data_IF_053637884144
#
_entry.id   IF_053637884144
#
_cell.length_a   1.000
_cell.length_b   1.000
_cell.length_c   1.000
_cell.angle_alpha   90.00
_cell.angle_beta   90.00
_cell.angle_gamma   90.00
#
_symmetry.space_group_name_H-M   'P 1'
#
loop_
_entity.id
_entity.type
_entity.pdbx_description
1 polymer ?
#
# COMPACT_ATOMS: atom_id res chain seq x y z
N UNK A 1 -44.69 -45.35 -45.83
CA UNK A 1 -43.95 -45.01 -44.41
C UNK A 1 -42.61 -45.78 -43.73
N UNK A 2 -40.86 -45.30 -44.91
CA UNK A 2 -40.22 -46.48 -44.94
C UNK A 2 -39.61 -46.37 -43.01
N UNK A 3 -39.78 -46.88 -42.95
CA UNK A 3 -38.63 -46.89 -41.45
C UNK A 3 -37.39 -46.56 -41.38
N UNK A 4 -36.85 -45.41 -40.80
CA UNK A 4 -35.72 -44.90 -40.90
C UNK A 4 -34.49 -46.00 -40.09
N UNK A 5 -33.77 -46.44 -40.97
CA UNK A 5 -32.39 -47.06 -40.65
C UNK A 5 -31.82 -46.46 -40.07
N UNK A 6 -31.07 -46.96 -38.49
CA UNK A 6 -29.77 -46.15 -37.52
C UNK A 6 -29.19 -47.06 -38.20
N UNK A 7 -27.97 -46.85 -38.62
CA UNK A 7 -26.67 -47.91 -38.72
C UNK A 7 -25.72 -46.96 -37.68
N UNK A 8 -24.89 -48.10 -36.96
CA UNK A 8 -24.15 -47.59 -36.16
C UNK A 8 -22.95 -46.01 -36.97
N UNK A 9 -22.96 -46.42 -37.98
CA UNK A 9 -22.10 -45.29 -39.08
C UNK A 9 -23.21 -43.60 -38.50
N UNK A 10 -24.06 -44.03 -39.01
CA UNK A 10 -25.12 -42.49 -38.60
C UNK A 10 -25.13 -42.28 -37.11
N UNK A 11 -24.92 -43.31 -35.86
CA UNK A 11 -25.13 -43.02 -34.41
C UNK A 11 -23.61 -42.27 -34.46
N UNK A 12 -22.40 -43.01 -35.04
CA UNK A 12 -21.10 -42.29 -34.70
C UNK A 12 -21.07 -41.00 -35.42
N UNK A 13 -21.50 -40.45 -36.57
CA UNK A 13 -21.64 -39.44 -37.02
C UNK A 13 -22.31 -38.25 -36.01
N UNK A 14 -23.43 -38.60 -35.52
CA UNK A 14 -24.29 -37.64 -34.82
C UNK A 14 -23.66 -37.12 -33.08
N UNK A 15 -23.13 -38.61 -32.40
CA UNK A 15 -22.49 -38.50 -31.52
C UNK A 15 -20.77 -37.74 -31.79
N UNK A 16 -20.43 -37.37 -33.11
CA UNK A 16 -19.28 -36.49 -32.90
C UNK A 16 -19.90 -34.97 -33.63
N UNK A 17 -20.96 -35.24 -33.45
CA UNK A 17 -22.08 -33.37 -34.43
C UNK A 17 -22.74 -32.82 -33.04
N UNK A 18 -22.94 -33.58 -31.94
CA UNK A 18 -23.72 -33.39 -30.59
C UNK A 18 -21.71 -32.99 -29.85
N UNK A 19 -20.84 -33.94 -29.70
CA UNK A 19 -20.02 -33.69 -29.28
C UNK A 19 -19.08 -32.37 -29.84
N UNK A 20 -18.91 -31.83 -30.87
CA UNK A 20 -18.32 -30.70 -31.71
C UNK A 20 -19.32 -29.56 -31.25
N UNK A 21 -20.75 -29.32 -31.16
CA UNK A 21 -21.29 -28.67 -30.65
C UNK A 21 -21.30 -28.34 -28.98
N UNK A 22 -20.73 -29.38 -27.76
CA UNK A 22 -20.36 -28.85 -26.17
C UNK A 22 -19.00 -28.38 -26.42
N UNK A 23 -17.99 -28.94 -27.25
CA UNK A 23 -16.85 -28.92 -27.53
C UNK A 23 -16.59 -27.33 -27.67
N UNK A 24 -17.25 -26.27 -27.99
CA UNK A 24 -17.08 -24.65 -28.53
C UNK A 24 -18.23 -24.07 -27.74
N UNK A 25 -18.49 -24.19 -26.60
CA UNK A 25 -18.81 -23.76 -25.52
C UNK A 25 -17.25 -23.08 -24.85
N UNK A 26 -17.08 -22.10 -25.20
CA UNK A 26 -15.34 -21.39 -24.83
C UNK A 26 -14.96 -21.14 -24.13
N UNK A 27 -14.47 -21.69 -23.23
CA UNK A 27 -13.88 -20.79 -22.36
C UNK A 27 -13.36 -19.66 -22.65
N UNK A 28 -14.50 -18.87 -22.27
CA UNK A 28 -14.51 -17.49 -21.87
C UNK A 28 -13.77 -16.99 -20.90
N UNK A 29 -12.39 -17.26 -21.06
CA UNK A 29 -11.02 -16.53 -20.15
C UNK A 29 -11.76 -14.90 -20.40
N UNK A 30 -12.37 -14.41 -18.72
CA UNK A 30 -12.91 -13.06 -18.83
C UNK A 30 -11.85 -12.66 -19.07
N UNK A 31 -11.27 -11.69 -20.52
CA UNK A 31 -10.29 -10.74 -20.99
C UNK A 31 -10.39 -9.62 -19.94
N UNK A 32 -9.24 -9.45 -18.90
CA UNK A 32 -9.30 -8.47 -18.19
C UNK A 32 -9.59 -7.03 -18.77
N UNK A 33 -10.46 -6.59 -18.54
CA UNK A 33 -10.96 -5.10 -19.65
C UNK A 33 -9.88 -3.72 -18.42
N UNK A 34 -8.62 -4.01 -19.25
CA UNK A 34 -7.68 -2.83 -18.65
C UNK A 34 -8.35 -1.24 -19.21
N UNK A 35 -8.15 -0.82 -17.78
CA UNK A 35 -9.13 0.41 -17.82
C UNK A 35 -10.62 0.75 -17.49
N UNK A 36 -10.87 1.90 -18.02
CA UNK A 36 -12.04 2.49 -17.17
C UNK A 36 -12.08 3.78 -16.00
N UNK A 37 -13.51 4.15 -15.79
CA UNK A 37 -13.34 5.30 -14.76
C UNK A 37 -14.17 4.65 -14.07
N UNK A 38 -13.50 4.75 -12.34
CA UNK A 38 -14.41 3.95 -11.33
C UNK A 38 -15.03 5.09 -10.84
N UNK A 39 -16.24 5.23 -10.48
CA UNK A 39 -16.70 6.42 -9.73
C UNK A 39 -17.21 5.72 -7.82
N UNK A 40 -16.99 6.16 -7.34
CA UNK A 40 -17.26 6.18 -6.02
C UNK A 40 -17.92 7.43 -5.10
N UNK A 41 -18.97 6.89 -4.20
CA UNK A 41 -19.25 7.83 -3.63
C UNK A 41 -18.80 8.19 -2.31
N UNK A 42 -18.18 9.19 -2.15
CA UNK A 42 -17.44 9.80 -0.41
C UNK A 42 -19.03 9.93 0.15
N UNK A 43 -18.76 9.80 1.75
CA UNK A 43 -19.56 9.94 2.70
C UNK A 43 -19.22 11.52 2.92
N UNK A 44 -18.11 12.12 2.61
CA UNK A 44 -17.78 13.07 3.20
C UNK A 44 -16.94 13.91 2.56
N UNK A 45 -16.44 15.52 2.40
CA UNK A 45 -15.45 16.27 1.68
C UNK A 45 -14.51 16.38 2.84
N UNK A 46 -12.98 16.17 2.74
CA UNK A 46 -11.78 16.38 3.13
C UNK A 46 -11.39 18.14 3.47
N UNK A 47 -11.65 18.31 4.54
CA UNK A 47 -11.01 19.54 4.42
C UNK A 47 -9.29 20.03 4.23
N UNK A 48 -8.69 19.32 4.18
CA UNK A 48 -7.39 19.09 3.07
C UNK A 48 -7.24 17.55 2.70
N UNK A 49 -5.93 17.41 1.62
CA UNK A 49 -5.69 16.20 1.18
C UNK A 49 -4.23 15.81 1.57
N UNK A 50 -3.82 16.34 2.93
CA UNK A 50 -2.91 15.95 3.37
C UNK A 50 -2.42 14.99 4.70
N UNK A 51 -2.32 13.84 4.53
CA UNK A 51 -2.48 13.01 5.55
C UNK A 51 -0.78 12.82 6.22
N UNK A 52 0.04 13.51 6.23
CA UNK A 52 1.03 13.99 6.09
C UNK A 52 0.95 14.83 7.96
N UNK A 53 0.08 15.36 8.10
CA UNK A 53 -0.44 16.55 8.81
C UNK A 53 -1.69 16.20 9.57
N UNK A 54 -3.16 15.14 9.21
CA UNK A 54 -4.10 15.19 9.64
C UNK A 54 -4.51 13.43 9.49
N UNK A 55 -4.55 12.45 10.68
CA UNK A 55 -5.18 11.53 10.52
C UNK A 55 -6.34 11.36 10.53
N UNK A 56 -6.82 11.02 9.77
CA UNK A 56 -8.59 11.05 9.28
C UNK A 56 -9.23 9.93 8.30
N UNK A 57 -10.00 9.66 8.57
CA UNK A 57 -10.81 8.70 7.39
C UNK A 57 -11.11 9.49 6.09
N UNK A 58 -11.89 10.32 6.47
CA UNK A 58 -11.96 11.36 5.09
C UNK A 58 -10.87 11.87 4.36
N UNK A 59 -9.75 12.25 4.87
CA UNK A 59 -8.53 12.36 3.91
C UNK A 59 -7.58 11.76 3.37
N UNK A 60 -7.75 9.92 4.39
CA UNK A 60 -7.00 9.14 3.95
C UNK A 60 -7.85 8.38 2.74
N UNK A 61 -8.96 8.55 3.19
CA UNK A 61 -10.27 7.92 1.59
C UNK A 61 -10.08 8.86 0.05
N UNK A 62 -9.15 9.84 0.04
CA UNK A 62 -8.58 10.41 -1.13
C UNK A 62 -7.22 10.00 -1.22
N UNK A 63 -6.35 10.73 -0.40
CA UNK A 63 -5.07 10.94 0.15
C UNK A 63 -4.11 9.69 0.19
N UNK A 64 -4.63 8.48 0.31
CA UNK A 64 -3.97 7.20 0.37
C UNK A 64 -3.73 6.82 -1.19
N UNK A 65 -4.40 7.53 -2.15
CA UNK A 65 -4.31 7.37 -3.70
C UNK A 65 -3.17 7.60 -4.08
N UNK A 66 -2.68 8.77 -3.44
CA UNK A 66 -1.30 9.83 -4.41
C UNK A 66 -0.48 9.88 -2.74
N UNK A 67 -0.50 10.01 -1.61
CA UNK A 67 0.85 9.78 -1.03
C UNK A 67 0.90 8.01 0.14
N UNK A 68 1.78 7.81 0.27
CA UNK A 68 2.04 6.30 0.88
C UNK A 68 2.43 6.65 2.39
N UNK A 69 1.99 5.65 3.18
CA UNK A 69 3.04 5.66 4.71
C UNK A 69 4.17 4.61 4.56
N UNK A 70 4.75 4.13 5.96
CA UNK A 70 6.47 3.38 5.56
C UNK A 70 5.67 2.20 5.53
N UNK A 71 4.40 1.94 6.15
CA UNK A 71 3.39 0.49 6.10
C UNK A 71 2.09 0.89 6.30
N UNK A 72 1.56 -0.13 5.98
CA UNK A 72 0.47 0.13 6.14
C UNK A 72 -1.07 -1.04 6.66
N UNK A 73 -2.08 -0.71 6.89
CA UNK A 73 -2.37 -1.67 7.83
C UNK A 73 -3.31 -2.96 6.77
N UNK A 74 -2.63 -3.99 7.40
CA UNK A 74 -3.45 -5.35 6.19
C UNK A 74 -4.01 -6.55 7.60
N UNK A 75 -4.90 -6.87 6.86
CA UNK A 75 -5.85 -7.83 7.62
C UNK A 75 -4.36 -9.45 7.69
N UNK A 76 -4.34 -9.47 6.56
CA UNK A 76 -3.65 -10.63 5.45
C UNK A 76 -1.72 -9.88 6.00
N UNK A 77 -1.19 -8.80 6.36
CA UNK A 77 0.09 -8.50 7.02
C UNK A 77 0.38 -9.09 8.06
N UNK A 78 2.23 -9.03 7.65
CA UNK A 78 2.63 -9.77 9.39
C UNK A 78 2.69 -9.19 10.29
N UNK A 79 1.63 -9.69 11.30
CA UNK A 79 1.51 -9.00 12.71
C UNK A 79 0.51 -7.50 12.05
N UNK A 80 -0.44 -7.80 11.54
CA UNK A 80 -1.56 -6.88 10.86
C UNK A 80 -0.93 -5.44 10.00
N UNK A 81 0.29 -5.91 9.39
CA UNK A 81 0.83 -4.61 9.04
C UNK A 81 1.78 -5.22 7.44
N UNK A 82 1.12 -4.40 6.12
CA UNK A 82 1.58 -4.70 5.07
C UNK A 82 2.76 -3.29 5.18
N UNK A 83 3.76 -4.09 4.23
CA UNK A 83 5.28 -2.71 3.75
C UNK A 83 4.47 -1.84 2.93
N UNK A 84 4.85 -0.60 2.54
CA UNK A 84 4.88 0.25 2.03
C UNK A 84 6.08 0.91 1.08
N UNK A 85 6.34 2.02 1.83
CA UNK A 85 7.53 2.59 1.99
C UNK A 85 8.73 2.20 2.35
N UNK A 86 8.61 1.75 3.44
CA UNK A 86 9.42 0.96 4.54
C UNK A 86 9.21 -0.94 4.05
N UNK A 87 10.44 -1.56 4.01
CA UNK A 87 10.78 -3.23 3.77
C UNK A 87 10.59 -3.35 4.89
N UNK A 88 11.27 -3.05 5.58
CA UNK A 88 11.67 -3.92 7.06
C UNK A 88 11.64 -2.60 8.37
N UNK A 89 11.20 -2.93 9.34
CA UNK A 89 11.38 -2.26 10.74
C UNK A 89 12.13 -3.34 11.96
N UNK A 90 12.82 -2.34 12.82
CA UNK A 90 12.98 -2.95 13.73
C UNK A 90 13.34 -1.83 14.91
N UNK A 91 12.52 -1.98 16.27
CA UNK A 91 12.87 -1.69 17.13
C UNK A 91 14.54 -1.94 18.32
N UNK A 92 15.17 -1.07 18.69
CA UNK A 92 16.53 -1.04 19.22
C UNK A 92 15.84 -1.99 20.97
N UNK A 93 16.28 -2.81 21.36
CA UNK A 93 16.39 -3.61 22.98
C UNK A 93 16.05 -2.67 23.87
N UNK A 94 17.04 -1.22 24.13
CA UNK A 94 16.81 -0.34 24.94
C UNK A 94 15.77 0.71 24.54
N UNK A 95 15.44 0.93 23.46
CA UNK A 95 14.08 1.64 23.02
C UNK A 95 14.17 3.11 22.41
N UNK A 96 16.25 3.22 22.15
CA UNK A 96 16.43 4.68 22.09
C UNK A 96 16.60 4.47 20.21
N UNK A 97 16.16 3.48 19.80
CA UNK A 97 15.97 3.25 17.91
C UNK A 97 15.03 2.74 17.86
N UNK A 98 14.87 2.95 16.01
CA UNK A 98 13.79 2.13 15.56
C UNK A 98 14.83 2.62 14.08
N UNK A 99 14.48 1.75 13.18
CA UNK A 99 15.68 1.25 12.02
C UNK A 99 14.77 0.58 11.09
N UNK A 100 14.66 1.59 9.88
CA UNK A 100 13.81 1.14 9.03
C UNK A 100 14.28 1.23 7.64
N UNK A 101 14.10 -0.05 6.83
CA UNK A 101 14.70 -0.42 5.22
C UNK A 101 13.56 -0.07 4.70
N UNK A 102 13.96 0.99 3.35
CA UNK A 102 13.40 1.30 2.36
C UNK A 102 13.59 0.94 1.39
N UNK A 103 12.00 0.76 0.68
CA UNK A 103 11.75 0.33 -0.62
C UNK A 103 12.91 1.12 -1.73
N UNK A 104 13.71 0.56 -2.21
CA UNK A 104 14.40 0.94 -3.36
C UNK A 104 14.01 1.25 -4.69
N UNK A 105 14.48 2.09 -5.80
CA UNK A 105 13.77 2.28 -6.97
C UNK A 105 12.06 3.22 -7.03
N UNK A 106 11.73 3.55 -5.73
CA UNK A 106 10.43 4.43 -5.69
C UNK A 106 10.60 5.72 -6.15
N UNK A 107 10.00 6.06 -7.06
CA UNK A 107 10.36 7.79 -7.30
C UNK A 107 8.79 8.42 -7.09
N UNK A 108 9.15 10.03 -6.48
CA UNK A 108 8.29 10.74 -6.61
C UNK A 108 7.45 10.69 -8.03
N UNK A 109 6.05 11.61 -8.14
CA UNK A 109 5.40 11.86 -9.25
C UNK A 109 5.90 12.74 -10.37
N UNK A 110 6.89 13.59 -9.40
CA UNK A 110 7.86 14.42 -10.61
C UNK A 110 9.13 13.96 -11.41
N UNK A 111 9.59 12.27 -11.06
CA UNK A 111 10.67 11.56 -11.01
C UNK A 111 11.46 11.70 -10.29
N UNK A 112 11.73 12.52 -9.44
CA UNK A 112 13.10 12.40 -8.17
C UNK A 112 12.83 11.31 -7.71
N UNK A 113 14.40 10.65 -7.23
CA UNK A 113 13.94 9.49 -6.42
C UNK A 113 13.13 9.49 -5.25
N UNK A 114 12.54 9.02 -4.30
CA UNK A 114 12.47 8.88 -3.08
C UNK A 114 13.57 8.02 -2.06
N UNK A 115 13.94 9.03 -0.70
CA UNK A 115 15.35 8.25 -0.17
C UNK A 115 15.11 8.52 1.24
N UNK A 116 15.79 7.78 2.39
CA UNK A 116 15.77 8.49 3.40
C UNK A 116 15.52 9.69 4.08
N UNK A 117 16.30 10.70 3.66
CA UNK A 117 16.15 11.95 3.27
C UNK A 117 14.75 12.40 3.47
N UNK A 118 14.21 11.78 2.42
CA UNK A 118 12.42 12.56 2.94
C UNK A 118 11.53 12.20 4.34
N UNK A 119 12.25 10.76 4.48
CA UNK A 119 11.39 10.07 5.41
C UNK A 119 12.43 10.88 6.88
N UNK A 120 13.23 11.41 6.75
CA UNK A 120 13.71 12.31 7.98
C UNK A 120 13.38 13.84 7.92
N UNK A 121 13.44 14.20 6.55
CA UNK A 121 11.94 15.69 6.70
C UNK A 121 11.05 15.27 6.98
N UNK A 122 10.13 14.20 6.73
CA UNK A 122 8.61 13.93 7.31
C UNK A 122 8.64 14.00 8.44
N UNK A 123 9.36 13.04 9.04
CA UNK A 123 9.65 12.44 10.90
C UNK A 123 9.91 14.11 11.71
N UNK A 124 10.97 15.07 11.32
CA UNK A 124 11.54 16.05 12.24
C UNK A 124 10.53 17.37 11.82
N UNK A 125 10.07 17.81 10.24
CA UNK A 125 9.62 18.71 9.92
C UNK A 125 8.23 18.97 9.83
N UNK A 126 7.36 17.62 9.57
CA UNK A 126 6.14 17.68 9.58
C UNK A 126 5.18 16.56 11.04
N UNK A 127 5.78 14.94 11.13
CA UNK A 127 5.13 14.84 11.83
C UNK A 127 5.17 14.78 13.01
N UNK A 128 6.37 14.81 14.17
CA UNK A 128 6.26 15.37 15.19
C UNK A 128 5.86 16.98 15.47
N UNK A 129 6.10 17.70 14.26
CA UNK A 129 5.74 19.49 14.75
C UNK A 129 3.84 19.57 14.43
N UNK A 130 3.47 19.01 13.10
CA UNK A 130 2.08 19.04 12.58
C UNK A 130 1.45 18.46 12.83
N UNK A 131 1.50 17.28 12.98
CA UNK A 131 0.75 15.86 12.85
C UNK A 131 -0.24 15.24 14.33
N UNK A 132 -1.25 15.70 14.16
CA UNK A 132 -1.92 15.60 15.38
C UNK A 132 -2.29 14.15 16.22
N UNK A 133 -1.54 13.32 15.93
CA UNK A 133 -1.40 12.28 16.47
C UNK A 133 0.17 11.93 16.80
N UNK A 134 0.96 12.67 15.07
CA UNK A 134 2.50 12.34 15.52
C UNK A 134 3.59 13.59 16.52
N UNK A 135 2.31 14.55 16.91
CA UNK A 135 3.60 14.73 17.99
C UNK A 135 3.19 14.30 19.18
N UNK A 136 2.59 13.44 19.89
CA UNK A 136 2.43 12.48 21.13
C UNK A 136 3.38 11.44 20.82
N UNK A 137 3.19 10.39 19.49
CA UNK A 137 4.07 9.29 19.01
C UNK A 137 5.52 9.95 18.85
N UNK A 138 5.72 10.80 18.60
CA UNK A 138 7.49 11.16 17.89
C UNK A 138 7.74 12.31 19.08
N UNK A 139 7.11 12.76 20.17
CA UNK A 139 7.26 13.57 20.88
C UNK A 139 9.15 13.15 21.39
N UNK A 140 9.53 12.06 21.79
CA UNK A 140 11.15 11.65 22.13
C UNK A 140 11.92 11.74 21.12
N UNK A 141 11.42 11.79 19.71
CA UNK A 141 12.40 11.70 18.77
C UNK A 141 13.47 12.46 18.26
N UNK A 142 14.62 12.60 18.56
CA UNK A 142 15.32 13.62 18.32
C UNK A 142 15.87 13.95 16.85
N UNK A 143 16.39 12.95 16.35
CA UNK A 143 17.01 13.10 14.99
C UNK A 143 16.77 11.44 14.51
N UNK A 144 16.81 11.65 12.89
CA UNK A 144 16.40 10.46 12.05
C UNK A 144 17.73 10.18 10.95
N UNK A 145 19.03 9.60 11.51
CA UNK A 145 19.92 9.39 10.88
C UNK A 145 19.21 8.46 9.39
N UNK A 146 20.27 9.06 8.34
CA UNK A 146 20.36 8.20 6.99
C UNK A 146 21.98 7.84 6.47
N UNK A 147 22.56 6.98 7.20
CA UNK A 147 23.75 6.58 6.66
C UNK A 147 23.43 6.13 5.03
N UNK A 148 22.96 5.79 4.29
CA UNK A 148 21.74 5.59 2.57
C UNK A 148 20.87 6.11 2.52
N UNK A 149 20.53 6.06 1.23
CA UNK A 149 19.88 6.11 0.91
C UNK A 149 18.15 5.59 1.04
N UNK A 150 18.46 4.19 1.97
CA UNK A 150 17.24 3.50 1.78
C UNK A 150 17.38 3.11 3.54
N UNK A 151 18.05 3.50 4.46
CA UNK A 151 17.85 3.12 5.59
C UNK A 151 17.74 4.78 6.51
N UNK A 152 16.74 4.67 7.44
CA UNK A 152 15.91 5.75 8.21
C UNK A 152 16.31 5.45 9.09
N UNK A 153 16.99 5.81 10.16
CA UNK A 153 17.13 5.09 11.47
C UNK A 153 16.62 6.42 13.15
N UNK A 154 15.54 6.30 13.65
CA UNK A 154 15.09 7.13 14.62
C UNK A 154 16.08 7.04 15.69
N UNK A 155 16.43 7.93 16.42
CA UNK A 155 16.68 8.51 17.62
C UNK A 155 15.87 8.65 18.53
N UNK A 156 15.70 8.39 19.59
CA UNK A 156 14.98 9.04 20.74
C UNK A 156 15.80 9.45 22.10
N UNK A 157 15.44 10.18 22.55
CA UNK A 157 15.89 11.08 23.20
C UNK A 157 16.40 10.25 25.01
N UNK A 158 14.84 9.07 24.95
CA UNK A 158 14.75 8.28 26.29
C UNK A 158 13.85 6.99 25.68
N UNK A 159 14.13 5.90 26.41
CA UNK A 159 13.29 5.10 25.99
C UNK A 159 11.79 5.15 25.44
N UNK A 160 11.51 4.79 24.19
CA UNK A 160 10.33 4.83 23.71
C UNK A 160 9.63 3.16 22.95
N UNK A 161 8.81 2.45 23.51
CA UNK A 161 8.16 1.56 23.40
C UNK A 161 8.32 1.31 21.75
N UNK A 162 9.10 0.47 20.99
CA UNK A 162 8.60 0.07 19.83
C UNK A 162 7.22 -0.14 19.18
N UNK A 163 6.44 -0.65 19.89
CA UNK A 163 5.18 -1.39 19.52
C UNK A 163 4.31 0.05 19.67
N UNK A 164 4.43 1.42 19.61
CA UNK A 164 3.96 2.51 20.09
C UNK A 164 4.46 3.32 18.53
N UNK A 165 5.68 3.23 18.16
CA UNK A 165 6.63 3.61 16.51
C UNK A 165 5.50 2.60 15.64
N UNK A 166 5.48 1.41 15.78
CA UNK A 166 4.87 0.35 15.14
C UNK A 166 2.99 0.31 14.78
N UNK A 167 2.29 0.48 15.90
CA UNK A 167 1.25 1.08 15.63
C UNK A 167 0.70 2.48 14.87
N UNK A 168 1.74 2.81 14.77
CA UNK A 168 1.80 4.33 14.69
C UNK A 168 2.10 4.16 12.76
N UNK A 169 2.03 3.36 12.28
CA UNK A 169 3.11 3.31 10.52
C UNK A 169 2.07 3.61 9.70
N UNK A 170 0.62 2.65 9.80
CA UNK A 170 -0.32 3.10 9.07
C UNK A 170 -0.85 4.77 8.99
N UNK A 171 -0.98 5.41 10.30
CA UNK A 171 -1.81 6.58 10.34
C UNK A 171 -0.81 8.17 10.37
N UNK A 172 0.10 7.70 11.26
CA UNK A 172 0.96 9.21 10.94
C UNK A 172 2.18 9.12 10.36
N UNK A 173 2.61 8.44 8.75
CA UNK A 173 3.85 7.99 8.43
C UNK A 173 3.99 8.26 6.85
N UNK A 174 3.02 8.83 6.85
CA UNK A 174 2.40 9.30 4.84
C UNK A 174 4.09 10.64 5.33
N UNK A 175 4.92 10.05 3.61
CA UNK A 175 5.93 10.73 3.62
C UNK A 175 5.25 11.96 2.73
N UNK A 176 6.50 13.18 2.43
CA UNK A 176 6.60 14.14 1.93
C UNK A 176 7.50 14.47 1.03
N UNK A 177 7.86 15.06 0.09
CA UNK A 177 8.65 15.21 -0.72
C UNK A 177 9.60 16.07 -0.28
N UNK A 178 10.95 16.12 0.39
CA UNK A 178 11.67 16.94 1.14
C UNK A 178 12.07 18.28 0.02
N UNK A 179 12.45 17.86 -1.09
CA UNK A 179 12.89 19.06 -2.30
C UNK A 179 11.47 19.72 -2.50
N UNK A 180 10.07 19.36 -2.18
CA UNK A 180 9.41 20.55 -2.23
C UNK A 180 9.18 21.68 -1.25
N UNK A 181 9.29 21.29 -0.17
CA UNK A 181 9.41 22.17 0.92
C UNK A 181 10.32 22.61 1.72
#
# INVERSE_FOLDING_TARGET
>A
MSPVQLSRRSLLKTSLALAATTGLAGITVAQEKSGGRLIVAADSEPKNLNPAIVASNGVFYIASKIVEPLAEASFNGTDGLEPRLATEWQGADDGLSATFKLREGVTWHDGKPFTSADVAFSALSVWKPLQNLGRLVFANLQTVETPDDHTAIFRFSKPTPFQLIRNALPVVTSVVPKHLY
#
